data_IF_274653870803
#
_entry.id   IF_274653870803
#
_cell.length_a   1.000
_cell.length_b   1.000
_cell.length_c   1.000
_cell.angle_alpha   90.00
_cell.angle_beta   90.00
_cell.angle_gamma   90.00
#
_symmetry.space_group_name_H-M   'P 1'
#
loop_
_entity.id
_entity.type
_entity.pdbx_description
1 polymer ?
#
# COMPACT_ATOMS: atom_id res chain seq x y z
N UNK A 1 13.06 13.20 -20.59
CA UNK A 1 12.87 13.72 -19.24
C UNK A 1 12.87 12.67 -18.25
N UNK A 2 14.08 12.63 -17.60
CA UNK A 2 14.54 11.89 -16.14
C UNK A 2 13.61 11.85 -15.44
N UNK A 3 12.95 10.27 -15.15
CA UNK A 3 11.66 10.85 -13.82
C UNK A 3 12.72 10.64 -12.45
N UNK A 4 12.67 11.96 -11.55
CA UNK A 4 13.26 12.64 -10.82
C UNK A 4 13.89 11.75 -9.95
N UNK A 5 14.33 10.54 -9.96
CA UNK A 5 15.44 9.48 -8.99
C UNK A 5 16.82 10.45 -8.83
N UNK A 6 17.07 10.32 -7.69
CA UNK A 6 18.43 10.44 -7.70
C UNK A 6 19.79 9.26 -8.54
N UNK A 7 20.79 9.71 -8.53
CA UNK A 7 22.01 8.63 -9.05
C UNK A 7 22.07 7.41 -7.96
N UNK A 8 21.77 7.99 -7.12
CA UNK A 8 22.28 6.85 -6.32
C UNK A 8 21.09 5.85 -6.05
N UNK A 9 19.91 5.58 -6.55
CA UNK A 9 19.02 4.29 -6.54
C UNK A 9 19.58 3.90 -8.17
N UNK A 10 19.60 2.27 -7.21
CA UNK A 10 19.81 1.13 -8.62
C UNK A 10 18.48 0.96 -9.29
N UNK A 11 18.37 1.19 -11.03
CA UNK A 11 17.62 1.50 -11.93
C UNK A 11 17.24 -0.34 -11.75
N UNK A 12 16.25 -0.42 -11.81
CA UNK A 12 15.04 -1.48 -11.95
C UNK A 12 14.64 -2.19 -13.51
N UNK A 13 15.38 -3.55 -13.07
CA UNK A 13 16.13 -4.34 -14.08
C UNK A 13 14.48 -4.54 -14.99
N UNK A 14 14.90 -4.72 -16.79
CA UNK A 14 14.04 -5.41 -17.12
C UNK A 14 14.00 -6.78 -17.22
N UNK A 15 12.28 -7.24 -17.00
CA UNK A 15 12.51 -9.02 -16.55
C UNK A 15 12.66 -9.77 -17.68
N UNK A 16 13.79 -10.88 -18.15
CA UNK A 16 14.28 -11.20 -19.29
C UNK A 16 13.15 -11.74 -19.91
N UNK A 17 12.14 -12.44 -19.25
CA UNK A 17 11.17 -12.75 -20.09
C UNK A 17 10.17 -12.42 -20.06
N UNK A 18 9.96 -10.75 -19.81
CA UNK A 18 8.72 -9.80 -20.38
C UNK A 18 8.64 -9.84 -22.10
N UNK A 19 9.94 -10.01 -22.97
CA UNK A 19 10.15 -10.15 -24.24
C UNK A 19 9.60 -10.99 -24.93
N UNK A 20 9.85 -12.26 -23.63
CA UNK A 20 9.78 -13.90 -24.42
C UNK A 20 8.65 -14.39 -24.18
N UNK A 21 7.82 -14.09 -23.60
CA UNK A 21 6.12 -14.84 -23.35
C UNK A 21 5.20 -13.89 -24.25
N UNK A 22 4.18 -14.05 -24.73
CA UNK A 22 3.02 -13.73 -25.20
C UNK A 22 2.18 -13.21 -24.46
N UNK A 23 1.17 -12.34 -24.66
CA UNK A 23 0.62 -11.60 -23.71
C UNK A 23 -0.74 -12.72 -23.43
N UNK A 24 -0.86 -13.69 -24.23
CA UNK A 24 -1.49 -14.95 -23.92
C UNK A 24 -1.03 -16.04 -23.25
N UNK A 25 0.44 -16.65 -23.27
CA UNK A 25 1.16 -17.14 -22.37
C UNK A 25 0.90 -16.43 -20.98
N UNK A 26 1.46 -14.94 -20.87
CA UNK A 26 1.29 -14.72 -19.38
C UNK A 26 -0.16 -14.53 -18.84
N UNK A 27 -0.93 -14.19 -19.39
CA UNK A 27 -2.41 -14.31 -18.94
C UNK A 27 -2.87 -15.91 -18.52
N UNK A 28 -2.59 -16.49 -19.23
CA UNK A 28 -2.96 -18.78 -18.77
C UNK A 28 -1.45 -18.17 -17.61
N UNK A 29 -0.63 -18.28 -17.36
CA UNK A 29 0.35 -17.94 -16.51
C UNK A 29 -0.28 -17.78 -14.88
N UNK A 30 -1.13 -16.69 -15.36
CA UNK A 30 -1.67 -15.93 -14.12
C UNK A 30 -3.14 -16.13 -13.76
N UNK A 31 -3.41 -16.78 -14.19
CA UNK A 31 -5.18 -17.57 -14.05
C UNK A 31 -5.20 -18.25 -13.21
N UNK A 32 -6.47 -18.54 -12.37
CA UNK A 32 -6.70 -19.44 -11.43
C UNK A 32 -6.85 -20.92 -12.01
N UNK A 33 -7.11 -21.73 -11.24
CA UNK A 33 -8.00 -22.90 -11.88
C UNK A 33 -9.11 -23.04 -11.97
N UNK A 34 -10.23 -22.85 -13.23
CA UNK A 34 -11.70 -22.82 -13.13
C UNK A 34 -11.30 -21.26 -13.38
N UNK A 35 -11.03 -20.48 -12.97
CA UNK A 35 -10.86 -19.26 -13.49
C UNK A 35 -12.10 -18.33 -14.54
N UNK A 36 -13.36 -18.27 -14.53
CA UNK A 36 -14.40 -17.93 -15.37
C UNK A 36 -14.23 -16.37 -15.56
N UNK A 37 -13.61 -15.59 -15.91
CA UNK A 37 -13.61 -14.24 -16.32
C UNK A 37 -14.94 -13.92 -17.01
N UNK A 38 -15.56 -12.42 -17.00
CA UNK A 38 -16.24 -11.79 -18.02
C UNK A 38 -15.11 -11.91 -19.19
N UNK A 39 -15.90 -11.66 -20.73
CA UNK A 39 -15.42 -11.52 -21.69
C UNK A 39 -14.58 -9.86 -21.73
N UNK A 40 -15.15 -8.91 -21.20
CA UNK A 40 -14.77 -7.78 -20.93
C UNK A 40 -13.08 -8.07 -19.78
N UNK A 41 -13.86 -8.45 -18.78
CA UNK A 41 -12.23 -8.49 -17.42
C UNK A 41 -11.39 -9.41 -18.33
N UNK A 42 -11.43 -10.07 -19.25
CA UNK A 42 -10.41 -11.01 -20.08
C UNK A 42 -9.65 -10.25 -21.08
N UNK A 43 -10.63 -9.79 -22.05
CA UNK A 43 -9.49 -8.73 -22.69
C UNK A 43 -8.93 -7.35 -22.22
N UNK A 44 -9.72 -7.08 -20.78
CA UNK A 44 -8.80 -5.75 -19.88
C UNK A 44 -7.60 -6.33 -19.27
N UNK A 45 -7.75 -7.31 -18.85
CA UNK A 45 -6.45 -8.32 -18.24
C UNK A 45 -5.06 -8.35 -19.06
N UNK A 46 -5.76 -8.69 -20.64
CA UNK A 46 -4.78 -8.49 -21.49
C UNK A 46 -4.22 -7.51 -21.97
N UNK A 47 -4.86 -6.55 -21.89
CA UNK A 47 -4.92 -5.30 -21.92
C UNK A 47 -3.56 -4.47 -20.89
N UNK A 48 -3.99 -4.89 -19.63
CA UNK A 48 -2.60 -4.46 -18.52
C UNK A 48 -1.58 -5.31 -18.49
N UNK A 49 -1.54 -6.45 -19.16
CA UNK A 49 -0.51 -7.46 -19.14
C UNK A 49 0.15 -7.20 -20.26
N UNK A 50 -0.01 -6.67 -21.95
CA UNK A 50 0.29 -5.50 -22.96
C UNK A 50 0.82 -4.82 -22.43
N UNK A 51 0.53 -3.61 -21.57
CA UNK A 51 1.28 -2.81 -20.58
C UNK A 51 2.22 -2.67 -20.02
N UNK A 52 2.17 -4.07 -19.19
CA UNK A 52 3.59 -4.22 -18.26
C UNK A 52 4.63 -4.73 -19.24
N UNK A 53 4.00 -5.76 -20.01
CA UNK A 53 5.24 -6.15 -20.98
C UNK A 53 6.11 -5.40 -21.34
N UNK A 54 5.23 -4.61 -22.44
CA UNK A 54 5.67 -3.61 -23.08
C UNK A 54 6.46 -2.36 -21.96
N UNK A 55 5.88 -2.08 -21.08
CA UNK A 55 7.05 -1.84 -20.15
C UNK A 55 8.03 -2.07 -19.57
N UNK A 56 8.84 -3.57 -20.11
CA UNK A 56 9.66 -4.35 -19.27
C UNK A 56 9.42 -5.51 -17.93
N UNK A 57 8.05 -5.24 -17.89
CA UNK A 57 7.33 -6.46 -16.86
C UNK A 57 6.75 -7.63 -16.68
N UNK A 58 7.12 -8.42 -16.62
CA UNK A 58 6.22 -10.07 -16.74
C UNK A 58 5.87 -9.77 -15.58
N UNK A 59 4.05 -10.05 -15.73
CA UNK A 59 3.42 -10.23 -14.68
C UNK A 59 3.17 -11.47 -14.09
N UNK A 60 4.03 -12.77 -14.94
CA UNK A 60 3.79 -14.05 -13.98
C UNK A 60 5.18 -14.71 -13.81
N UNK A 61 6.03 -14.08 -12.86
CA UNK A 61 7.42 -14.06 -12.86
C UNK A 61 7.17 -15.09 -11.21
N UNK A 62 7.62 -16.11 -11.00
CA UNK A 62 7.12 -17.03 -9.97
C UNK A 62 6.40 -17.16 -8.89
N UNK A 63 5.12 -17.34 -10.01
CA UNK A 63 3.73 -17.23 -9.28
C UNK A 63 3.36 -18.94 -8.64
N UNK A 64 4.74 -19.58 -8.52
CA UNK A 64 4.58 -20.94 -7.51
C UNK A 64 4.49 -21.02 -6.19
N UNK A 65 4.00 -19.40 -5.46
CA UNK A 65 4.09 -19.36 -4.51
C UNK A 65 3.36 -18.06 -3.55
N UNK A 66 3.77 -17.81 -2.08
CA UNK A 66 3.52 -16.32 -1.64
C UNK A 66 4.27 -15.34 -1.88
N UNK A 67 5.87 -15.94 -1.93
CA UNK A 67 7.18 -14.95 -1.55
C UNK A 67 7.81 -15.27 -3.33
N UNK A 68 8.24 -13.99 -3.80
CA UNK A 68 8.97 -14.35 -4.76
C UNK A 68 10.41 -14.54 -4.86
N UNK A 69 11.38 -14.79 -5.05
CA UNK A 69 12.30 -14.91 -4.90
C UNK A 69 12.93 -13.95 -5.84
N UNK A 70 12.98 -13.94 -7.13
CA UNK A 70 13.04 -13.42 -8.74
C UNK A 70 12.48 -12.41 -8.48
N UNK A 71 11.65 -11.68 -8.10
CA UNK A 71 11.68 -10.03 -8.03
C UNK A 71 12.11 -9.71 -6.62
N UNK A 72 12.01 -9.86 -5.35
CA UNK A 72 12.85 -10.10 -4.21
C UNK A 72 14.14 -9.10 -4.71
N UNK A 73 14.95 -10.16 -5.61
CA UNK A 73 16.40 -9.69 -6.59
C UNK A 73 16.32 -8.90 -7.70
N UNK A 74 15.34 -8.26 -7.84
CA UNK A 74 15.10 -7.25 -8.31
C UNK A 74 15.04 -5.46 -7.81
N UNK A 75 14.77 -6.05 -6.58
CA UNK A 75 14.79 -4.53 -5.77
C UNK A 75 15.75 -4.08 -5.69
N UNK A 76 15.74 -2.46 -5.72
CA UNK A 76 16.85 -1.32 -6.07
C UNK A 76 17.67 -2.04 -4.34
N UNK A 77 19.03 -2.33 -4.47
CA UNK A 77 19.96 -2.44 -3.77
C UNK A 77 20.86 -1.58 -2.61
N UNK A 78 20.38 -0.44 -3.40
CA UNK A 78 20.91 1.04 -3.00
C UNK A 78 19.87 2.29 -3.23
N UNK A 79 19.54 3.31 -2.21
CA UNK A 79 18.75 4.19 -2.48
C UNK A 79 19.36 5.38 -1.98
N UNK A 80 18.59 6.32 -2.20
CA UNK A 80 19.13 8.44 -1.87
C UNK A 80 19.03 7.82 -0.44
N UNK A 81 20.41 8.15 0.29
CA UNK A 81 20.41 8.68 1.68
C UNK A 81 19.77 10.34 1.86
N UNK A 82 19.01 10.78 0.92
CA UNK A 82 18.29 11.88 1.33
C UNK A 82 16.34 11.38 1.64
N UNK A 83 16.28 12.39 2.98
CA UNK A 83 15.00 11.51 3.11
C UNK A 83 13.85 12.99 2.91
N UNK A 84 12.51 13.04 2.82
CA UNK A 84 11.70 14.17 2.76
C UNK A 84 11.85 14.82 4.22
N UNK A 85 12.33 16.20 4.60
CA UNK A 85 12.14 16.74 5.47
C UNK A 85 10.42 17.64 5.87
N UNK A 86 10.21 17.75 7.23
CA UNK A 86 11.03 18.00 8.10
C UNK A 86 11.43 15.98 8.98
N UNK A 87 12.47 15.38 9.20
CA UNK A 87 12.15 14.52 10.44
C UNK A 87 12.16 15.46 11.65
N UNK A 88 11.07 16.20 12.28
CA UNK A 88 11.18 16.66 13.58
C UNK A 88 10.70 15.13 13.97
N UNK A 89 10.99 15.38 15.77
CA UNK A 89 10.96 13.71 16.93
C UNK A 89 9.95 13.52 16.65
N UNK A 90 9.12 13.35 15.59
CA UNK A 90 8.01 12.62 14.82
C UNK A 90 8.56 11.81 13.90
N UNK A 91 9.28 10.82 13.31
CA UNK A 91 9.40 10.78 12.16
C UNK A 91 8.10 10.47 10.80
N UNK A 92 8.21 11.70 10.56
CA UNK A 92 6.94 12.28 9.65
C UNK A 92 7.45 11.64 8.20
N UNK A 93 8.20 10.96 7.22
CA UNK A 93 8.17 9.91 6.38
C UNK A 93 9.93 9.99 6.22
N UNK A 94 10.19 8.70 6.91
CA UNK A 94 11.55 8.45 7.07
C UNK A 94 12.12 7.61 5.86
N UNK A 95 11.45 7.60 4.41
CA UNK A 95 11.93 7.16 3.57
C UNK A 95 12.61 7.69 2.71
N UNK A 96 13.29 7.05 1.39
CA UNK A 96 14.39 7.90 0.95
C UNK A 96 13.54 8.51 0.08
N UNK A 97 14.32 9.58 -0.67
CA UNK A 97 13.42 10.52 -1.94
C UNK A 97 12.84 9.73 -3.05
N UNK A 98 13.58 8.79 -3.43
CA UNK A 98 13.56 7.80 -4.28
C UNK A 98 12.48 6.42 -4.37
N UNK A 99 11.97 6.42 -3.02
CA UNK A 99 10.86 5.76 -2.36
C UNK A 99 9.75 5.56 -3.62
N UNK A 100 9.07 5.04 -3.95
CA UNK A 100 8.14 4.93 -5.16
C UNK A 100 6.91 5.47 -5.13
N UNK A 101 6.60 5.85 -3.84
CA UNK A 101 5.87 6.59 -3.34
C UNK A 101 5.94 7.95 -3.16
N UNK A 102 7.09 8.43 -3.74
CA UNK A 102 6.76 9.63 -3.26
C UNK A 102 7.08 10.60 -4.92
N UNK A 103 7.24 9.82 -5.95
CA UNK A 103 7.01 10.18 -7.35
C UNK A 103 5.86 10.66 -8.28
N UNK A 104 5.78 11.49 -7.95
CA UNK A 104 4.14 11.81 -9.10
C UNK A 104 4.42 10.92 -9.88
N UNK A 105 3.04 10.31 -11.16
CA UNK A 105 2.88 9.64 -11.67
C UNK A 105 3.29 10.82 -13.37
N UNK A 106 3.93 10.65 -14.22
CA UNK A 106 3.88 11.31 -15.32
C UNK A 106 2.86 11.13 -16.15
N UNK A 107 2.38 12.36 -16.71
CA UNK A 107 1.00 12.33 -17.68
C UNK A 107 1.20 11.41 -18.47
N UNK A 108 2.91 10.83 -19.23
CA UNK A 108 2.30 10.46 -20.52
C UNK A 108 2.89 8.89 -19.98
N UNK A 109 2.77 8.53 -18.55
CA UNK A 109 3.16 6.99 -18.13
C UNK A 109 1.90 5.77 -18.64
N UNK A 110 2.33 4.87 -19.63
CA UNK A 110 1.72 4.12 -20.06
C UNK A 110 0.54 3.74 -19.10
N UNK A 111 -0.73 3.34 -19.34
CA UNK A 111 -1.71 3.51 -18.56
C UNK A 111 -3.46 2.82 -18.85
N UNK A 112 -3.71 1.43 -18.42
CA UNK A 112 -4.96 0.84 -19.35
C UNK A 112 -5.98 1.17 -18.10
N UNK A 113 -7.08 2.18 -18.86
CA UNK A 113 -8.31 2.53 -18.13
C UNK A 113 -9.34 1.13 -17.73
N UNK A 114 -9.43 1.26 -16.49
CA UNK A 114 -10.24 0.27 -15.88
C UNK A 114 -11.85 0.43 -16.00
N UNK A 115 -12.61 -0.62 -15.91
CA UNK A 115 -13.85 -0.71 -16.20
C UNK A 115 -14.55 0.61 -15.51
N UNK A 116 -15.38 1.30 -15.73
CA UNK A 116 -16.40 2.44 -14.63
C UNK A 116 -17.01 1.57 -13.73
N UNK A 117 -17.29 2.38 -12.33
CA UNK A 117 -17.13 1.51 -11.28
C UNK A 117 -16.58 -0.12 -10.91
N UNK A 118 -15.61 0.22 -11.67
CA UNK A 118 -14.63 -1.11 -11.11
C UNK A 118 -14.24 -1.17 -9.19
N UNK A 119 -14.30 -0.19 -8.99
CA UNK A 119 -13.84 0.58 -7.70
C UNK A 119 -15.59 1.15 -6.78
N UNK A 120 -16.68 0.01 -6.55
CA UNK A 120 -17.82 0.95 -6.61
C UNK A 120 -17.59 0.83 -4.50
N UNK A 121 -16.69 0.78 -4.04
CA UNK A 121 -16.86 0.76 -2.49
C UNK A 121 -15.32 1.00 -2.27
N UNK A 122 -15.58 2.57 -0.99
CA UNK A 122 -14.32 2.67 -0.55
C UNK A 122 -14.31 2.57 0.68
N UNK A 123 -13.66 2.45 1.74
CA UNK A 123 -12.93 2.59 2.89
C UNK A 123 -12.36 2.94 3.47
N UNK A 124 -11.90 3.87 4.88
CA UNK A 124 -11.29 4.23 5.55
C UNK A 124 -10.64 3.44 6.46
N UNK A 125 -9.78 2.89 6.51
CA UNK A 125 -9.18 1.87 7.70
C UNK A 125 -8.40 2.74 8.75
N UNK A 126 -9.48 3.19 9.38
CA UNK A 126 -8.92 3.96 10.99
C UNK A 126 -8.20 2.87 12.05
N UNK A 127 -7.53 3.07 12.51
CA UNK A 127 -6.85 2.42 13.35
C UNK A 127 -7.54 2.62 15.15
N UNK A 128 -8.00 3.80 15.51
CA UNK A 128 -8.93 3.39 16.50
C UNK A 128 -10.20 4.18 16.35
N UNK A 129 -11.52 3.95 16.24
CA UNK A 129 -13.24 4.14 16.24
C UNK A 129 -13.49 3.57 15.00
N UNK A 130 -14.84 3.87 14.31
CA UNK A 130 -15.27 3.21 13.55
C UNK A 130 -15.06 1.60 13.14
N UNK A 131 -13.99 1.32 12.02
CA UNK A 131 -13.62 -0.21 11.67
C UNK A 131 -12.59 -0.47 12.44
N UNK A 132 -11.81 0.06 12.68
CA UNK A 132 -10.35 -0.28 14.19
C UNK A 132 -9.51 -1.26 13.02
N UNK A 133 -9.73 -0.74 11.75
CA UNK A 133 -8.70 -2.05 10.82
C UNK A 133 -7.03 -1.63 10.59
N UNK A 134 -7.21 -0.03 10.67
CA UNK A 134 -6.08 0.16 10.28
C UNK A 134 -4.71 0.16 10.96
N UNK A 135 -3.28 0.94 11.07
CA UNK A 135 -2.38 0.58 11.77
C UNK A 135 -1.97 1.94 12.99
N UNK A 136 -1.92 0.79 13.99
CA UNK A 136 -1.14 1.60 15.38
C UNK A 136 0.17 2.32 14.75
N UNK A 137 0.85 3.02 15.45
CA UNK A 137 2.20 4.05 15.24
C UNK A 137 2.63 4.48 16.69
N UNK A 138 3.38 3.84 17.05
CA UNK A 138 4.16 3.88 18.53
C UNK A 138 5.41 4.50 17.84
N UNK A 139 5.39 5.92 18.20
CA UNK A 139 6.71 6.57 18.34
C UNK A 139 7.44 6.73 19.59
N UNK A 140 9.05 6.33 19.57
CA UNK A 140 9.37 6.52 21.01
C UNK A 140 10.42 7.52 20.74
N UNK A 141 10.66 7.95 22.33
CA UNK A 141 11.80 8.93 22.55
C UNK A 141 13.18 8.37 22.99
N UNK A 142 14.27 9.07 23.66
CA UNK A 142 14.97 8.67 24.42
C UNK A 142 15.46 8.33 25.39
N UNK A 143 13.88 8.68 26.39
CA UNK A 143 13.65 8.42 27.83
C UNK A 143 12.87 7.28 27.82
N UNK A 144 12.23 6.61 26.56
CA UNK A 144 11.94 5.52 26.53
C UNK A 144 12.37 3.91 27.06
N UNK A 145 11.91 3.07 27.16
CA UNK A 145 12.63 1.87 27.71
C UNK A 145 12.65 1.20 26.58
N UNK A 146 14.41 0.15 26.70
CA UNK A 146 14.38 -0.73 25.62
C UNK A 146 13.74 -1.97 25.79
N UNK A 147 12.55 -2.32 24.63
CA UNK A 147 11.78 -3.28 25.07
C UNK A 147 12.22 -4.71 23.96
N UNK A 148 11.78 -5.86 24.08
CA UNK A 148 12.15 -6.87 22.89
C UNK A 148 10.57 -7.22 22.57
N UNK A 149 10.93 -7.15 21.18
CA UNK A 149 9.70 -7.35 20.16
C UNK A 149 9.98 -8.62 19.47
N UNK A 150 9.36 -9.77 19.88
CA UNK A 150 9.72 -11.21 19.59
C UNK A 150 8.57 -11.74 18.23
N UNK A 151 8.64 -12.15 17.09
CA UNK A 151 8.09 -12.52 16.00
C UNK A 151 7.98 -14.21 16.30
N UNK A 152 6.39 -14.64 16.63
CA UNK A 152 6.27 -15.83 16.88
C UNK A 152 6.81 -17.06 15.74
N UNK A 153 6.12 -16.19 14.70
CA UNK A 153 6.20 -17.16 12.98
C UNK A 153 7.71 -17.62 12.20
N UNK A 154 8.71 -16.56 13.07
CA UNK A 154 10.13 -17.20 12.83
C UNK A 154 10.81 -16.87 14.12
N UNK A 155 10.69 -16.56 15.26
CA UNK A 155 11.25 -17.09 16.67
C UNK A 155 12.59 -15.64 16.66
N UNK A 156 12.24 -14.80 15.81
CA UNK A 156 13.52 -13.72 16.15
C UNK A 156 13.21 -12.78 17.17
N UNK A 157 13.74 -11.92 17.97
CA UNK A 157 13.32 -10.78 18.45
C UNK A 157 14.53 -9.84 18.26
N UNK A 158 13.92 -8.67 18.10
CA UNK A 158 14.28 -7.44 18.04
C UNK A 158 14.44 -6.25 19.38
N UNK A 159 15.34 -5.69 19.56
CA UNK A 159 15.45 -4.55 20.10
C UNK A 159 15.02 -3.50 19.48
N UNK A 160 14.32 -2.40 20.75
CA UNK A 160 13.77 -1.11 20.21
C UNK A 160 13.33 0.12 21.62
N UNK A 161 13.32 1.09 21.50
CA UNK A 161 12.43 1.95 22.38
C UNK A 161 11.31 1.76 22.17
N UNK A 162 10.45 1.48 23.39
CA UNK A 162 9.15 1.14 22.69
C UNK A 162 8.59 2.27 24.26
N UNK A 163 7.71 3.45 24.03
CA UNK A 163 7.40 3.99 24.90
C UNK A 163 6.21 3.08 25.89
N UNK A 164 6.46 3.82 27.21
CA UNK A 164 6.33 3.04 28.42
C UNK A 164 4.65 3.31 28.77
N UNK A 165 3.74 3.53 27.40
CA UNK A 165 1.85 3.21 27.52
C UNK A 165 1.38 2.08 27.13
N UNK A 166 0.81 1.97 27.37
CA UNK A 166 0.12 0.31 27.50
C UNK A 166 -0.70 0.61 25.79
N UNK A 167 -0.36 -1.18 25.35
CA UNK A 167 -0.28 -1.37 23.94
C UNK A 167 -1.79 -1.04 23.27
N UNK A 168 -2.42 -0.32 23.89
CA UNK A 168 -4.17 -0.90 23.49
C UNK A 168 -4.17 0.81 23.18
N UNK A 169 -3.51 1.36 23.67
CA UNK A 169 -3.36 3.21 22.84
C UNK A 169 -3.01 2.77 21.38
N UNK A 170 -2.32 1.91 20.95
CA UNK A 170 -1.85 1.84 19.97
C UNK A 170 -2.46 0.76 19.09
N UNK A 171 -3.42 -0.04 19.65
CA UNK A 171 -4.13 -1.04 19.58
C UNK A 171 -5.12 -0.97 18.24
N UNK A 172 -5.15 -1.20 17.08
CA UNK A 172 -6.59 -1.13 16.15
C UNK A 172 -8.21 -1.36 17.13
N UNK A 173 -9.09 -0.96 16.95
CA UNK A 173 -10.07 -0.91 18.28
C UNK A 173 -10.70 -2.20 17.62
N UNK A 174 -10.50 -3.05 16.27
CA UNK A 174 -10.99 -3.91 16.16
C UNK A 174 -10.26 -5.17 16.30
N UNK A 175 -10.74 -6.22 17.17
CA UNK A 175 -9.75 -7.51 17.75
C UNK A 175 -9.64 -8.10 16.30
N UNK A 176 -10.60 -7.86 15.83
CA UNK A 176 -10.55 -9.27 14.75
C UNK A 176 -10.06 -8.57 13.21
N UNK A 177 -9.23 -7.42 13.92
CA UNK A 177 -8.14 -7.12 12.80
C UNK A 177 -6.91 -7.90 13.25
N UNK A 178 -5.84 -7.72 11.70
CA UNK A 178 -4.54 -7.64 12.47
C UNK A 178 -3.89 -7.27 13.47
N UNK A 179 -4.25 -6.54 14.31
CA UNK A 179 -3.42 -5.42 15.49
C UNK A 179 -2.16 -5.40 15.32
N UNK A 180 -1.96 -4.29 14.08
CA UNK A 180 -1.10 -4.03 12.99
C UNK A 180 -0.42 -2.88 14.28
N UNK A 181 0.83 -2.76 14.52
CA UNK A 181 1.36 -1.74 15.37
C UNK A 181 2.92 -1.48 14.43
N UNK A 182 3.15 -0.41 14.27
CA UNK A 182 4.38 0.16 13.93
C UNK A 182 5.30 0.85 15.38
N UNK A 183 5.97 0.32 15.59
CA UNK A 183 7.72 0.28 16.53
C UNK A 183 8.47 1.23 16.11
N UNK A 184 8.23 2.80 16.22
CA UNK A 184 9.41 3.31 15.59
C UNK A 184 10.62 3.81 16.33
N UNK A 185 11.66 3.10 16.51
CA UNK A 185 13.17 3.68 17.65
C UNK A 185 13.21 5.13 17.17
N UNK A 186 12.82 6.15 17.89
CA UNK A 186 13.21 7.55 18.05
C UNK A 186 15.43 7.56 17.88
N UNK A 187 15.46 6.77 18.85
CA UNK A 187 17.02 6.88 19.39
C UNK A 187 18.15 5.62 18.07
N UNK A 188 17.37 4.47 17.73
CA UNK A 188 18.13 3.66 17.15
C UNK A 188 18.00 3.84 15.79
N UNK A 189 17.06 4.62 15.48
CA UNK A 189 16.24 4.64 13.79
C UNK A 189 15.85 2.82 13.12
N UNK A 190 15.11 2.60 13.89
CA UNK A 190 14.08 1.21 13.61
C UNK A 190 13.05 1.16 13.48
N UNK A 191 12.48 0.54 12.61
CA UNK A 191 11.45 0.21 12.38
C UNK A 191 10.70 -1.12 12.24
N UNK A 192 10.25 -1.81 13.88
CA UNK A 192 9.52 -2.82 13.57
C UNK A 192 7.76 -2.71 13.20
N UNK A 193 7.76 -3.29 12.10
CA UNK A 193 6.64 -3.46 11.59
C UNK A 193 6.14 -4.89 12.36
N UNK A 194 4.83 -5.13 13.56
CA UNK A 194 4.86 -5.94 14.42
C UNK A 194 2.78 -6.01 13.80
N UNK A 195 2.67 -7.07 13.24
CA UNK A 195 1.27 -8.27 13.48
C UNK A 195 0.48 -8.90 14.07
N UNK A 196 -0.20 -8.54 14.69
CA UNK A 196 -1.07 -9.40 15.64
C UNK A 196 -0.30 -9.00 17.06
N UNK A 197 0.28 -7.87 17.33
CA UNK A 197 0.32 -7.10 18.16
C UNK A 197 0.18 -7.86 20.07
N UNK A 198 0.81 -8.02 20.75
CA UNK A 198 0.62 -8.47 22.36
C UNK A 198 1.27 -7.66 22.92
N UNK A 199 1.39 -7.16 24.18
CA UNK A 199 2.04 -7.30 25.12
C UNK A 199 2.01 -8.57 26.08
N UNK A 200 3.45 -8.40 26.85
CA UNK A 200 3.77 -9.65 27.65
C UNK A 200 4.76 -9.20 28.47
N UNK A 201 4.27 -8.86 29.83
CA UNK A 201 4.73 -7.99 30.98
C UNK A 201 4.79 -6.70 30.30
N UNK A 202 6.50 -5.94 30.46
CA UNK A 202 7.00 -5.19 29.64
C UNK A 202 7.61 -4.86 28.28
N UNK A 203 7.50 -6.50 27.77
CA UNK A 203 7.90 -6.55 26.43
C UNK A 203 6.66 -7.00 25.43
N UNK A 204 7.09 -7.46 24.19
CA UNK A 204 5.58 -7.15 23.21
C UNK A 204 6.03 -8.65 22.46
N UNK A 205 5.39 -9.45 21.42
CA UNK A 205 5.06 -10.43 20.44
C UNK A 205 4.37 -10.09 19.54
N UNK A 206 4.64 -10.97 18.56
CA UNK A 206 3.92 -10.37 17.03
C UNK A 206 3.87 -11.65 16.41
N UNK A 207 2.47 -12.20 15.49
CA UNK A 207 2.54 -13.06 15.26
C UNK A 207 3.20 -13.28 14.12
N UNK A 208 3.98 -11.80 12.99
CA UNK A 208 4.95 -11.71 12.65
C UNK A 208 5.62 -10.38 12.54
N UNK A 209 7.10 -10.15 12.78
CA UNK A 209 7.27 -9.00 12.95
C UNK A 209 8.47 -8.56 11.66
N UNK A 210 9.14 -7.63 11.57
CA UNK A 210 10.05 -7.42 10.19
C UNK A 210 10.28 -5.98 10.91
N UNK A 211 12.04 -6.07 11.01
CA UNK A 211 12.65 -4.79 11.45
C UNK A 211 13.51 -4.10 10.23
N UNK A 212 12.98 -3.03 9.98
CA UNK A 212 13.75 -2.03 9.40
C UNK A 212 14.38 -1.06 9.39
N UNK A 213 15.95 -0.39 8.90
CA UNK A 213 16.74 0.29 9.40
C UNK A 213 15.74 2.19 8.57
N UNK A 214 15.60 3.11 9.61
CA UNK A 214 15.45 4.17 8.97
C UNK A 214 17.15 5.47 9.60
N UNK A 215 16.87 6.36 8.77
CA UNK A 215 15.85 7.05 7.74
C UNK A 215 16.51 6.38 6.49
N UNK A 216 15.83 6.66 5.15
CA UNK A 216 16.62 6.06 3.57
C UNK A 216 15.69 5.12 3.39
N UNK A 217 14.81 4.08 4.13
CA UNK A 217 14.22 3.12 3.73
C UNK A 217 13.78 3.23 2.25
N UNK A 218 13.48 2.10 1.61
CA UNK A 218 13.26 2.50 0.25
C UNK A 218 11.68 2.48 0.05
N UNK A 219 10.91 1.10 -0.10
CA UNK A 219 9.54 0.38 0.36
C UNK A 219 8.95 -1.02 0.87
N UNK A 220 10.44 -1.54 1.42
CA UNK A 220 10.24 -2.50 2.04
C UNK A 220 10.22 -3.13 3.28
N UNK A 221 9.91 -4.04 3.61
CA UNK A 221 10.15 -4.32 5.25
C UNK A 221 8.90 -4.78 6.14
N UNK A 222 7.90 -4.83 5.51
CA UNK A 222 6.46 -4.67 6.01
C UNK A 222 6.33 -6.24 6.16
N UNK A 223 4.75 -6.05 6.85
CA UNK A 223 3.90 -7.23 7.75
C UNK A 223 2.94 -7.75 6.72
N UNK A 224 2.36 -6.55 5.75
CA UNK A 224 1.76 -6.90 4.75
C UNK A 224 1.85 -7.62 3.52
N UNK A 225 0.75 -8.16 3.06
CA UNK A 225 0.60 -9.44 2.10
C UNK A 225 1.96 -9.41 0.77
N UNK A 226 2.00 -8.01 0.49
CA UNK A 226 3.15 -7.48 -0.88
C UNK A 226 4.66 -7.69 0.03
N UNK A 227 4.77 -7.37 1.24
CA UNK A 227 6.17 -7.39 1.91
C UNK A 227 6.44 -6.13 1.69
N UNK A 228 5.89 -5.02 1.17
CA UNK A 228 6.01 -3.66 1.58
C UNK A 228 6.30 -3.25 2.60
N UNK A 229 6.61 -2.09 3.07
CA UNK A 229 6.66 -1.22 4.14
C UNK A 229 5.25 -0.54 4.64
N UNK A 230 4.99 -1.43 5.84
CA UNK A 230 3.89 -0.76 6.29
C UNK A 230 3.62 0.70 6.57
N UNK A 231 4.67 1.34 6.98
CA UNK A 231 4.81 2.80 6.98
C UNK A 231 4.83 3.27 5.64
N UNK A 232 4.78 2.36 4.42
CA UNK A 232 5.26 3.19 3.38
C UNK A 232 3.43 3.25 2.39
N UNK A 233 3.66 4.92 2.19
CA UNK A 233 2.00 5.13 1.86
C UNK A 233 1.42 5.43 3.07
N UNK A 234 1.09 4.98 4.07
CA UNK A 234 0.04 5.49 5.21
C UNK A 234 0.05 6.88 5.34
N UNK A 235 -1.46 7.17 5.56
CA UNK A 235 -1.77 8.57 5.86
C UNK A 235 -1.81 8.44 7.20
N UNK A 236 -0.98 9.69 7.23
CA UNK A 236 -1.01 9.49 9.08
C UNK A 236 -1.79 10.90 9.31
N UNK A 237 -1.45 11.25 10.59
CA UNK A 237 -2.54 12.13 11.77
C UNK A 237 -2.21 13.45 11.06
N UNK A 238 -2.78 14.46 10.74
CA UNK A 238 -3.09 15.34 10.28
C UNK A 238 -2.60 16.10 8.63
N UNK A 239 -2.57 14.79 8.18
CA UNK A 239 -2.10 14.77 6.68
C UNK A 239 -3.14 15.12 5.57
N UNK A 240 -4.02 14.41 5.97
CA UNK A 240 -4.99 14.35 4.81
C UNK A 240 -6.42 15.69 5.40
N UNK A 241 -5.68 15.81 6.90
CA UNK A 241 -6.94 17.55 7.02
C UNK A 241 -6.23 18.55 7.38
N UNK A 242 -4.69 18.93 6.70
CA UNK A 242 -3.73 19.98 6.75
C UNK A 242 -4.56 21.35 5.54
N UNK A 243 -5.45 22.07 5.84
CA UNK A 243 -5.57 22.88 5.20
C UNK A 243 -4.83 23.57 3.91
N UNK A 244 -3.14 23.75 4.44
CA UNK A 244 -2.54 24.34 4.00
C UNK A 244 -1.52 23.10 2.55
N UNK A 245 -1.53 22.14 3.28
CA UNK A 245 -0.64 21.21 2.67
C UNK A 245 -1.32 20.04 1.83
N UNK A 246 -0.58 19.34 0.86
CA UNK A 246 -1.62 18.27 0.32
C UNK A 246 -0.83 16.95 0.56
N UNK A 247 -1.47 16.17 0.72
CA UNK A 247 -0.74 14.64 0.60
C UNK A 247 0.22 14.57 -0.43
N UNK A 248 1.65 14.24 0.21
CA UNK A 248 2.97 14.54 -0.72
C UNK A 248 3.37 13.06 -1.44
N UNK A 249 2.68 12.34 -1.28
CA UNK A 249 3.18 10.66 -1.43
C UNK A 249 1.59 10.27 -1.55
N UNK A 250 2.20 8.87 -2.40
CA UNK A 250 1.41 7.29 -3.05
C UNK A 250 0.48 7.21 -1.79
N UNK A 251 -0.19 6.13 -1.77
CA UNK A 251 -1.23 5.76 -0.42
C UNK A 251 -1.38 4.18 -0.69
N UNK A 252 -1.03 3.89 0.16
CA UNK A 252 -1.35 1.73 0.08
C UNK A 252 -3.26 1.12 0.51
N UNK A 253 -3.08 0.59 -0.50
CA UNK A 253 -4.55 -0.42 -0.50
C UNK A 253 -4.68 -1.34 0.05
N UNK A 254 -6.04 -1.96 0.00
CA UNK A 254 -6.30 -3.35 -0.11
C UNK A 254 -7.14 -3.19 -1.13
N UNK A 255 -7.78 -4.55 -1.37
CA UNK A 255 -8.85 -4.66 -2.21
C UNK A 255 -9.42 -6.34 -2.66
N UNK A 256 -10.77 -6.56 -2.25
CA UNK A 256 -11.20 -8.06 -3.19
C UNK A 256 -11.35 -7.89 -4.24
N UNK A 257 -10.92 -7.04 -5.58
CA UNK A 257 -10.63 -6.93 -6.81
C UNK A 257 -9.31 -7.02 -6.96
N UNK A 258 -8.47 -7.57 -6.27
CA UNK A 258 -7.00 -8.25 -6.53
C UNK A 258 -6.53 -9.43 -7.67
N UNK A 259 -5.68 -9.77 -8.20
CA UNK A 259 -5.63 -10.18 -9.48
C UNK A 259 -4.56 -11.31 -8.92
N UNK A 260 -4.43 -12.61 -8.93
CA UNK A 260 -3.06 -13.63 -8.72
C UNK A 260 -2.25 -13.09 -9.75
N UNK A 261 -1.31 -11.72 -9.20
CA UNK A 261 -0.28 -11.66 -10.30
C UNK A 261 0.62 -10.83 -9.24
N UNK A 262 1.99 -10.17 -9.50
CA UNK A 262 2.72 -9.21 -8.72
C UNK A 262 3.41 -8.94 -9.28
N UNK A 263 3.92 -7.11 -9.42
CA UNK A 263 4.58 -6.18 -9.68
C UNK A 263 5.39 -5.87 -8.42
N UNK A 264 6.51 -5.12 -8.39
CA UNK A 264 7.71 -4.45 -7.90
C UNK A 264 6.25 -3.14 -7.50
N UNK A 265 6.37 -2.74 -5.93
CA UNK A 265 7.42 -3.00 -5.21
C UNK A 265 7.11 -4.57 -4.48
N UNK A 266 5.86 -4.70 -4.64
CA UNK A 266 5.72 -6.26 -4.40
C UNK A 266 6.23 -7.62 -4.44
N UNK A 267 6.82 -7.71 -3.64
CA UNK A 267 7.48 -8.84 -3.78
C UNK A 267 7.10 -10.58 -3.07
N UNK A 268 5.74 -10.36 -2.58
CA UNK A 268 5.02 -11.45 -2.06
C UNK A 268 3.40 -10.96 -1.84
N UNK A 269 2.53 -12.18 -1.84
CA UNK A 269 1.30 -11.92 -1.69
C UNK A 269 0.34 -12.60 -0.68
N UNK A 270 -0.74 -12.72 -0.85
CA UNK A 270 -1.15 -13.37 0.40
C UNK A 270 -1.57 -14.97 -0.03
N UNK A 271 -1.32 -15.80 1.10
CA UNK A 271 -1.34 -17.07 0.65
C UNK A 271 -2.93 -18.16 0.26
N UNK A 272 -3.92 -16.98 0.71
CA UNK A 272 -5.13 -17.05 0.55
C UNK A 272 -5.83 -17.22 -1.33
N UNK A 273 -5.05 -16.30 -1.75
CA UNK A 273 -5.20 -16.39 -3.44
C UNK A 273 -4.85 -17.37 -3.64
N UNK A 274 -3.76 -18.21 -3.47
CA UNK A 274 -3.26 -19.37 -3.69
C UNK A 274 -4.32 -20.29 -3.13
N UNK A 275 -4.45 -20.70 -2.31
CA UNK A 275 -5.20 -21.67 -1.20
C UNK A 275 -6.90 -21.80 -1.97
N UNK A 276 -7.35 -20.83 -1.86
CA UNK A 276 -8.75 -20.79 -1.60
C UNK A 276 -9.46 -20.46 -3.00
N UNK A 277 -8.90 -21.42 -4.42
CA UNK A 277 -10.06 -21.48 -5.47
C UNK A 277 -11.31 -21.56 -5.67
N UNK A 278 -12.08 -21.98 -4.82
CA UNK A 278 -13.27 -22.70 -5.06
C UNK A 278 -13.84 -21.19 -3.98
N UNK A 279 -13.06 -19.96 -3.61
CA UNK A 279 -14.11 -18.92 -3.17
C UNK A 279 -13.97 -18.13 -4.31
N UNK A 280 -15.29 -17.92 -4.63
CA UNK A 280 -15.08 -17.41 -6.34
C UNK A 280 -15.16 -15.04 -6.22
N UNK A 281 -14.33 -15.29 -4.70
CA UNK A 281 -14.21 -13.68 -4.50
C UNK A 281 -12.62 -12.90 -4.71
N UNK A 282 -11.41 -14.12 -4.58
CA UNK A 282 -10.33 -13.11 -4.72
C UNK A 282 -9.20 -13.90 -6.01
N UNK A 283 -8.34 -13.06 -6.43
CA UNK A 283 -7.23 -13.18 -7.04
C UNK A 283 -7.98 -13.20 -8.73
N UNK A 284 -9.63 -12.97 -8.95
CA UNK A 284 -9.94 -12.72 -10.36
C UNK A 284 -9.98 -11.37 -10.54
N UNK A 285 -9.09 -10.75 -9.85
CA UNK A 285 -9.17 -8.84 -10.14
C UNK A 285 -8.15 -8.66 -11.36
N UNK A 286 -8.16 -7.37 -11.67
CA UNK A 286 -8.07 -6.84 -12.72
C UNK A 286 -6.18 -5.65 -11.76
N UNK A 287 -5.96 -5.52 -10.91
CA UNK A 287 -5.34 -5.12 -10.13
C UNK A 287 -4.10 -6.10 -9.47
N UNK A 288 -2.42 -6.63 -10.27
CA UNK A 288 -1.66 -7.19 -9.49
C UNK A 288 -1.72 -6.29 -8.12
N UNK A 289 -0.97 -7.31 -7.29
CA UNK A 289 0.01 -7.03 -6.14
C UNK A 289 1.22 -5.97 -6.62
N UNK A 290 1.02 -5.04 -5.48
CA UNK A 290 2.14 -4.20 -6.05
C UNK A 290 1.45 -2.92 -7.29
N UNK A 291 0.68 -3.35 -7.63
CA UNK A 291 0.37 -2.51 -9.02
C UNK A 291 -0.09 -1.29 -8.66
N UNK A 292 0.25 -0.49 -9.27
CA UNK A 292 -0.42 1.11 -9.17
C UNK A 292 -2.08 1.47 -10.19
N UNK A 293 -3.02 2.30 -8.80
CA UNK A 293 -4.11 2.57 -9.55
C UNK A 293 -3.86 4.41 -9.21
N UNK A 294 -4.59 4.46 -10.52
CA UNK A 294 -3.99 6.52 -10.50
C UNK A 294 -5.66 6.93 -11.23
N UNK A 295 -6.27 7.54 -10.40
CA UNK A 295 -7.39 8.41 -10.46
C UNK A 295 -7.19 9.20 -11.90
N UNK A 296 -8.32 9.67 -12.97
CA UNK A 296 -8.31 10.59 -13.81
C UNK A 296 -7.61 11.52 -13.64
N UNK A 297 -6.38 12.04 -14.42
CA UNK A 297 -5.33 12.84 -14.21
C UNK A 297 -6.02 14.45 -14.63
N UNK A 298 -7.24 14.39 -15.28
CA UNK A 298 -7.74 15.67 -16.03
C UNK A 298 -8.79 15.76 -15.63
N UNK A 299 -8.98 15.29 -14.42
CA UNK A 299 -10.61 15.44 -13.17
C UNK A 299 -9.72 16.54 -12.34
N UNK A 300 -10.97 17.67 -12.69
CA UNK A 300 -10.68 18.72 -11.33
C UNK A 300 -11.52 18.17 -10.07
N UNK A 301 -10.65 18.26 -9.26
CA UNK A 301 -11.60 17.62 -7.84
C UNK A 301 -12.22 18.64 -7.00
N UNK A 302 -11.50 20.08 -7.53
CA UNK A 302 -12.45 21.19 -6.62
C UNK A 302 -13.66 21.47 -7.06
N UNK A 303 -14.22 20.88 -8.33
CA UNK A 303 -15.56 21.17 -8.75
C UNK A 303 -16.26 20.13 -8.39
N UNK A 304 -15.72 19.15 -7.10
CA UNK A 304 -16.98 18.23 -6.22
C UNK A 304 -17.67 18.33 -5.42
N UNK A 305 -17.25 19.54 -5.09
CA UNK A 305 -17.39 19.89 -3.68
C UNK A 305 -17.15 18.83 -2.65
N UNK A 306 -15.85 18.47 -2.28
CA UNK A 306 -15.49 17.28 -1.42
C UNK A 306 -15.21 17.60 -0.49
N UNK A 307 -15.73 16.52 1.16
CA UNK A 307 -14.89 17.07 2.27
C UNK A 307 -13.20 17.03 2.07
N UNK A 308 -12.34 17.96 2.75
CA UNK A 308 -10.88 17.91 2.47
C UNK A 308 -10.36 16.85 3.10
N UNK A 309 -10.61 15.81 3.77
CA UNK A 309 -9.88 14.61 3.87
C UNK A 309 -10.13 13.79 2.77
N UNK A 310 -11.36 14.05 2.11
CA UNK A 310 -11.80 12.88 0.75
C UNK A 310 -11.01 13.40 -0.12
N UNK A 311 -11.37 15.18 -0.42
CA UNK A 311 -10.59 15.57 -1.55
C UNK A 311 -8.24 15.42 -1.44
N UNK A 312 -8.09 15.11 -0.31
CA UNK A 312 -6.74 15.11 -0.47
C UNK A 312 -6.46 13.51 -0.73
N UNK A 313 -7.31 12.78 -0.15
CA UNK A 313 -6.37 11.76 -0.94
C UNK A 313 -6.98 11.28 -2.24
N UNK A 314 -8.02 11.50 -2.84
CA UNK A 314 -7.87 12.08 -4.23
C UNK A 314 -7.41 12.14 -5.01
N UNK A 315 -6.49 13.82 -4.47
CA UNK A 315 -5.43 14.74 -4.96
C UNK A 315 -4.20 13.26 -4.67
N UNK A 316 -3.64 12.93 -3.73
CA UNK A 316 -2.88 11.66 -3.92
C UNK A 316 -3.07 10.50 -5.21
N UNK A 317 -4.26 9.65 -5.37
CA UNK A 317 -4.59 8.91 -5.99
C UNK A 317 -4.33 9.20 -7.52
N UNK A 318 -4.65 10.37 -7.73
CA UNK A 318 -4.63 11.47 -9.04
C UNK A 318 -2.99 11.39 -9.77
N UNK A 319 -2.86 12.08 -8.72
CA UNK A 319 -0.76 12.31 -8.34
C UNK A 319 0.24 11.28 -8.34
N UNK A 320 0.18 10.56 -7.25
CA UNK A 320 0.80 9.83 -7.10
C UNK A 320 0.65 8.10 -6.88
N UNK A 321 -1.19 7.67 -7.08
CA UNK A 321 -1.38 6.34 -6.94
C UNK A 321 -1.56 5.81 -6.03
N UNK A 322 -2.64 4.74 -6.04
CA UNK A 322 -2.73 4.08 -4.86
C UNK A 322 -2.29 2.63 -5.09
N UNK A 323 -1.43 2.53 -4.38
CA UNK A 323 -0.54 0.63 -4.46
C UNK A 323 -1.22 -0.44 -3.24
N UNK A 324 -1.85 -0.95 -4.39
CA UNK A 324 -2.38 -2.35 -3.76
C UNK A 324 -1.75 -3.14 -2.89
N UNK A 325 -1.95 -3.27 -1.92
CA UNK A 325 -0.75 -4.07 -1.06
C UNK A 325 -0.68 -5.11 -0.63
N UNK A 326 -2.58 -5.77 -0.04
CA UNK A 326 -3.05 -6.95 0.40
C UNK A 326 -4.38 -6.73 -0.02
N UNK A 327 -5.26 -8.36 0.31
CA UNK A 327 -6.32 -8.48 0.21
C UNK A 327 -6.61 -7.87 1.13
N UNK A 328 -8.49 -7.45 0.80
CA UNK A 328 -9.53 -6.79 1.96
C UNK A 328 -10.89 -6.99 1.71
N UNK A 329 -11.58 -6.95 1.91
CA UNK A 329 -13.38 -7.26 1.74
C UNK A 329 -13.55 -6.06 1.13
N UNK A 330 -13.21 -4.64 0.97
CA UNK A 330 -13.78 -3.17 -0.01
C UNK A 330 -13.37 -3.24 -1.01
N UNK A 331 -13.86 -2.84 -1.99
CA UNK A 331 -13.26 -2.45 -3.74
C UNK A 331 -12.06 -1.76 -3.55
N UNK A 332 -11.88 -0.82 -2.65
CA UNK A 332 -10.84 0.51 -2.39
C UNK A 332 -10.82 0.75 -1.11
N UNK A 333 -10.06 -0.64 -0.40
CA UNK A 333 -9.89 0.09 1.37
C UNK A 333 -8.23 0.64 1.66
N UNK A 334 -8.70 1.29 2.42
CA UNK A 334 -7.44 2.67 2.39
C UNK A 334 -6.98 2.31 3.85
N UNK A 335 -5.21 2.15 3.94
CA UNK A 335 -4.82 2.45 5.33
C UNK A 335 -4.12 3.23 6.16
N UNK A 336 -5.15 3.88 6.90
CA UNK A 336 -4.48 4.61 7.60
C UNK A 336 -3.90 4.77 9.07
N UNK A 337 -2.76 4.87 9.63
CA UNK A 337 -2.80 5.97 11.14
C UNK A 337 -3.02 6.75 11.81
N UNK A 338 -4.65 7.07 11.38
CA UNK A 338 -5.24 7.97 11.73
C UNK A 338 -6.48 7.76 12.57
N UNK A 339 -6.60 8.44 13.70
CA UNK A 339 -8.53 8.05 14.33
C UNK A 339 -9.10 8.52 13.85
N UNK A 340 -10.55 7.50 14.17
CA UNK A 340 -11.61 8.32 13.69
C UNK A 340 -12.22 9.79 13.49
N UNK A 341 -12.07 10.61 15.10
CA UNK A 341 -12.00 11.39 15.58
C UNK A 341 -11.41 12.87 14.76
N UNK A 342 -10.74 12.30 14.15
CA UNK A 342 -9.89 13.60 13.19
C UNK A 342 -10.11 13.60 12.24
N UNK A 343 -11.02 12.68 11.44
CA UNK A 343 -11.68 12.80 10.16
C UNK A 343 -13.35 13.44 10.40
N UNK A 344 -13.70 12.79 11.43
CA UNK A 344 -14.85 13.49 12.21
C UNK A 344 -15.54 15.04 12.42
N UNK A 345 -14.15 15.50 12.25
CA UNK A 345 -14.43 17.26 12.52
C UNK A 345 -14.63 17.75 11.22
N UNK A 346 -14.37 16.94 10.34
CA UNK A 346 -14.98 17.76 8.48
C UNK A 346 -16.13 17.06 7.97
N UNK A 347 -16.44 15.84 8.16
CA UNK A 347 -17.32 14.63 7.58
C UNK A 347 -17.74 13.58 8.67
N UNK A 348 -18.23 12.99 8.80
CA UNK A 348 -18.54 11.43 9.12
C UNK A 348 -17.73 10.75 8.07
N UNK A 349 -17.19 9.64 8.90
CA UNK A 349 -16.43 8.79 8.08
C UNK A 349 -17.68 7.93 6.85
N UNK A 350 -18.46 7.86 7.40
CA UNK A 350 -19.38 7.19 6.17
C UNK A 350 -20.83 7.32 7.41
N UNK A 351 -21.91 7.68 5.80
CA UNK A 351 -23.10 7.79 6.31
C UNK A 351 -24.22 6.96 5.51
N UNK A 352 -24.69 5.89 6.18
CA UNK A 352 -25.69 5.38 5.15
C UNK A 352 -26.85 5.91 4.39
N UNK A 353 -26.81 5.47 3.09
CA UNK A 353 -27.71 6.59 2.08
C UNK A 353 -27.90 7.56 1.77
N UNK A 354 -26.67 8.43 2.07
CA UNK A 354 -25.82 9.64 1.52
C UNK A 354 -24.82 9.67 1.05
N UNK A 355 -24.18 10.37 0.05
CA UNK A 355 -23.12 10.49 -0.21
C UNK A 355 -22.37 12.22 0.50
N UNK A 356 -22.44 12.18 1.14
CA UNK A 356 -21.62 13.37 2.55
C UNK A 356 -20.58 12.62 3.00
N UNK A 357 -20.53 11.18 3.94
CA UNK A 357 -19.34 10.69 4.31
C UNK A 357 -18.12 10.73 3.55
N UNK A 358 -17.15 10.76 3.93
CA UNK A 358 -15.45 10.33 3.43
C UNK A 358 -15.61 9.21 2.58
N UNK A 359 -15.68 8.52 3.25
CA UNK A 359 -15.78 7.25 2.45
C UNK A 359 -17.00 6.61 1.25
N UNK A 360 -17.77 7.47 1.62
CA UNK A 360 -18.79 7.92 0.46
C UNK A 360 -18.77 8.56 -0.66
N UNK A 361 -18.22 9.65 -0.57
CA UNK A 361 -17.48 10.58 -1.60
C UNK A 361 -16.19 10.20 -2.20
N UNK A 362 -15.29 9.38 -1.57
CA UNK A 362 -14.30 8.83 -2.27
C UNK A 362 -14.97 7.35 -3.16
N UNK A 363 -15.64 6.80 -2.70
CA UNK A 363 -16.44 5.77 -4.06
C UNK A 363 -17.04 6.48 -4.62
N UNK A 364 -17.77 7.47 -4.48
CA UNK A 364 -18.48 7.84 -5.35
C UNK A 364 -17.13 8.47 -7.06
N UNK A 365 -16.33 9.08 -6.28
CA UNK A 365 -15.37 9.77 -7.65
C UNK A 365 -14.92 8.51 -8.16
N UNK A 366 -14.21 7.46 -7.22
CA UNK A 366 -13.85 6.28 -8.01
C UNK A 366 -14.39 5.43 -8.91
N UNK A 367 -16.05 5.21 -8.42
CA UNK A 367 -17.01 4.75 -9.15
C UNK A 367 -17.32 5.30 -10.40
N UNK A 368 -16.97 6.40 -10.43
CA UNK A 368 -18.09 7.79 -11.42
C UNK A 368 -17.34 8.00 -12.63
N UNK A 369 -15.77 7.85 -12.26
CA UNK A 369 -14.56 8.40 -13.23
C UNK A 369 -14.03 7.30 -13.24
N UNK A 370 -12.89 7.68 -14.58
CA UNK A 370 -11.74 7.48 -14.78
C UNK A 370 -10.46 6.75 -14.01
N UNK A 371 -10.85 5.56 -13.74
CA UNK A 371 -9.35 5.09 -12.81
C UNK A 371 -8.43 3.44 -14.23
N UNK A 372 -7.26 4.19 -13.65
CA UNK A 372 -6.20 3.13 -14.23
C UNK A 372 -5.39 2.49 -13.65
N UNK A 373 -5.23 1.34 -14.48
CA UNK A 373 -3.87 0.33 -13.89
C UNK A 373 -2.28 1.60 -14.24
N UNK A 374 -1.94 1.55 -13.87
CA UNK A 374 -0.30 2.26 -14.11
C UNK A 374 0.90 1.38 -13.77
N UNK A 375 1.94 1.19 -14.58
CA UNK A 375 3.39 0.35 -14.19
C UNK A 375 3.88 1.72 -12.62
N UNK A 376 4.56 0.76 -11.49
CA UNK A 376 4.82 1.36 -10.56
C UNK A 376 6.12 1.99 -10.79
N UNK A 377 5.85 3.24 -10.56
CA UNK A 377 7.36 4.53 -10.21
C UNK A 377 8.81 3.54 -10.25
N UNK A 378 9.60 3.29 -11.20
CA UNK A 378 10.73 2.87 -11.05
C UNK A 378 12.16 3.72 -11.54
N UNK A 379 13.22 3.80 -11.50
CA UNK A 379 14.18 4.24 -12.06
C UNK A 379 14.45 3.30 -13.52
N UNK A 380 14.49 3.66 -14.38
CA UNK A 380 15.29 3.21 -15.90
C UNK A 380 16.63 3.20 -16.46
N UNK A 381 17.29 2.02 -16.71
CA UNK A 381 18.87 2.50 -17.33
C UNK A 381 18.54 3.16 -18.26
#
# INVERSE_FOLDING_TARGET
MGQGFSDQLDPYPIHPTAAQKTVDQIFDLTALPGENLSTEDTAKRKEIIAMYRDFGIDLSLDMGGFYSKTLASFRPQSWSSQTKQPLSDNYLQPFSIDAPIYHPIPCNTPQVQLPVGYFSSAQLHVYKGFDGVGFGVAISSKTDPVRTIKSRADGKSYQAHVRDDTLELFLPTNAKADQQVLFIDGVNHTLVNCSKAQQEGSDYTCGFAVQSTLPNLGDHGGTIASGMSNLAGLIREGEATDQANRLAHGIIIVSNRMWKARVYPAVSGDGWIYKNQNANRYGRGLVPYGGVVRLDPTLNLEALNLSLPAKRILEAVQQYGAYLVDTGSPAFGIYTGVKSSEFEKFAAIYTPNNDKGIQNQIAKVLSTYKVYVVPPMVKRS
#
